data_IF_560529479419
#
_entry.id   IF_560529479419
#
_cell.length_a   1.000
_cell.length_b   1.000
_cell.length_c   1.000
_cell.angle_alpha   90.00
_cell.angle_beta   90.00
_cell.angle_gamma   90.00
#
_symmetry.space_group_name_H-M   'P 1'
#
loop_
_entity.id
_entity.type
_entity.pdbx_description
1 polymer ?
#
# COMPACT_ATOMS: atom_id res chain seq x y z
N UNK A 1 1.25 16.19 -25.03
CA UNK A 1 0.71 16.12 -23.75
C UNK A 1 -0.05 17.23 -23.52
N UNK A 2 -1.29 16.98 -22.59
CA UNK A 2 -2.38 17.71 -22.16
C UNK A 2 -2.61 18.24 -21.12
N UNK A 3 -2.24 19.85 -20.75
CA UNK A 3 -2.49 19.43 -19.25
C UNK A 3 -3.18 20.99 -18.77
N UNK A 4 -4.34 20.76 -17.89
CA UNK A 4 -4.44 22.40 -17.27
C UNK A 4 -3.55 23.04 -16.49
N UNK A 5 -2.21 23.12 -16.68
CA UNK A 5 -1.33 24.00 -16.27
C UNK A 5 -0.85 24.84 -17.42
N UNK A 6 0.57 26.01 -16.75
CA UNK A 6 1.05 27.10 -17.25
C UNK A 6 1.75 26.49 -18.76
N UNK A 7 1.46 26.89 -20.07
CA UNK A 7 1.81 26.76 -21.68
C UNK A 7 3.54 26.63 -21.38
N UNK A 8 3.94 27.87 -20.89
CA UNK A 8 5.18 27.96 -20.85
C UNK A 8 6.34 27.26 -19.90
N UNK A 9 5.65 26.75 -18.95
CA UNK A 9 6.42 26.08 -18.31
C UNK A 9 6.48 24.74 -18.51
N UNK A 10 5.56 23.82 -19.00
CA UNK A 10 5.23 22.39 -19.77
C UNK A 10 6.00 22.48 -20.84
N UNK A 11 6.12 24.07 -21.84
CA UNK A 11 6.63 23.82 -23.29
C UNK A 11 8.30 23.44 -22.67
N UNK A 12 9.07 24.20 -21.65
CA UNK A 12 10.28 23.68 -21.20
C UNK A 12 10.11 22.48 -20.82
N UNK A 13 9.58 21.95 -20.11
CA UNK A 13 9.71 20.30 -19.45
C UNK A 13 9.47 19.54 -20.54
N UNK A 14 8.48 19.93 -21.95
CA UNK A 14 8.77 18.64 -22.71
C UNK A 14 9.60 19.22 -23.96
N UNK A 15 10.53 20.24 -24.00
CA UNK A 15 11.50 20.27 -24.90
C UNK A 15 12.70 19.41 -23.95
N UNK A 16 12.57 19.75 -22.80
CA UNK A 16 13.94 18.82 -22.13
C UNK A 16 13.59 17.37 -21.88
N UNK A 17 12.67 17.14 -21.99
CA UNK A 17 12.07 15.34 -22.07
C UNK A 17 12.09 15.12 -23.55
N UNK A 18 11.81 15.61 -24.44
CA UNK A 18 11.90 15.23 -25.71
C UNK A 18 10.20 14.89 -25.84
N UNK A 19 9.30 15.36 -25.19
CA UNK A 19 7.97 15.10 -25.36
C UNK A 19 6.84 16.19 -26.61
N UNK A 20 6.97 15.45 -27.84
CA UNK A 20 6.02 15.97 -28.48
C UNK A 20 5.15 16.80 -28.54
N UNK A 21 4.02 17.11 -28.99
CA UNK A 21 3.19 17.85 -28.98
C UNK A 21 2.41 18.05 -27.79
N UNK A 22 2.39 19.54 -27.37
CA UNK A 22 1.97 19.95 -26.24
C UNK A 22 0.48 20.84 -26.16
N UNK A 23 -0.39 20.76 -25.62
CA UNK A 23 -1.81 21.37 -24.94
C UNK A 23 -1.62 21.87 -23.51
N UNK A 24 -1.05 23.06 -23.36
CA UNK A 24 -1.71 22.85 -21.92
C UNK A 24 -2.19 24.59 -21.97
N UNK A 25 -3.07 24.83 -21.17
CA UNK A 25 -4.28 25.94 -20.54
C UNK A 25 -4.73 25.83 -19.35
N UNK A 26 -4.84 27.02 -18.48
CA UNK A 26 -5.70 26.68 -17.01
C UNK A 26 -7.03 26.44 -17.43
N UNK A 27 -7.75 26.47 -18.79
CA UNK A 27 -9.42 26.52 -18.99
C UNK A 27 -8.98 24.69 -19.38
N UNK A 28 -8.39 23.94 -19.59
CA UNK A 28 -8.60 22.54 -19.93
C UNK A 28 -9.04 21.95 -18.82
N UNK A 29 -10.51 21.35 -18.81
CA UNK A 29 -11.22 20.65 -17.59
C UNK A 29 -11.00 19.75 -17.60
N UNK A 30 -11.67 18.59 -17.09
CA UNK A 30 -11.79 17.15 -17.41
C UNK A 30 -12.87 16.79 -18.29
N UNK A 31 -13.64 17.29 -18.67
CA UNK A 31 -14.45 17.52 -19.85
C UNK A 31 -13.62 17.22 -21.36
N UNK A 32 -12.76 18.51 -21.15
CA UNK A 32 -12.11 18.81 -22.75
C UNK A 32 -11.09 17.64 -22.59
N UNK A 33 -10.59 16.61 -21.71
CA UNK A 33 -9.25 16.05 -21.53
C UNK A 33 -10.01 14.85 -22.05
N UNK A 34 -11.46 14.30 -21.48
CA UNK A 34 -11.82 12.95 -21.97
C UNK A 34 -12.49 13.15 -23.32
N UNK A 35 -12.63 14.32 -23.88
CA UNK A 35 -13.13 14.25 -25.11
C UNK A 35 -11.73 14.38 -26.36
N UNK A 36 -10.67 15.07 -26.22
CA UNK A 36 -9.43 14.61 -26.55
C UNK A 36 -9.03 13.53 -26.91
N UNK A 37 -9.14 12.57 -25.88
CA UNK A 37 -9.00 10.95 -25.95
C UNK A 37 -9.95 10.11 -26.85
N UNK A 38 -11.56 10.43 -26.44
CA UNK A 38 -12.34 10.40 -27.41
C UNK A 38 -12.28 10.59 -28.58
N UNK A 39 -11.64 11.22 -29.18
CA UNK A 39 -11.71 12.08 -30.66
C UNK A 39 -10.32 10.93 -31.46
N UNK A 40 -9.32 10.78 -30.46
CA UNK A 40 -7.72 10.15 -31.18
C UNK A 40 -8.43 8.61 -31.04
N UNK A 41 -9.36 7.72 -30.16
CA UNK A 41 -10.11 6.73 -29.89
C UNK A 41 -10.64 6.55 -31.32
N UNK A 42 -11.74 7.16 -31.83
CA UNK A 42 -12.72 7.35 -32.71
C UNK A 42 -11.65 7.11 -34.08
N UNK A 43 -10.68 8.43 -34.26
CA UNK A 43 -9.87 7.93 -34.99
C UNK A 43 -8.98 7.00 -35.63
N UNK A 44 -9.15 5.86 -34.29
CA UNK A 44 -7.93 4.53 -34.85
C UNK A 44 -6.81 5.03 -33.77
N UNK A 45 -6.97 5.81 -33.04
CA UNK A 45 -5.44 5.70 -32.48
C UNK A 45 -5.53 4.79 -31.10
N UNK A 46 -4.30 3.89 -30.52
CA UNK A 46 -4.32 3.60 -29.54
C UNK A 46 -4.08 4.16 -28.38
N UNK A 47 -4.76 4.26 -26.92
CA UNK A 47 -4.62 5.70 -26.18
C UNK A 47 -3.83 4.73 -24.89
N UNK A 48 -2.65 5.63 -24.53
CA UNK A 48 -2.37 5.45 -22.92
C UNK A 48 -2.14 6.97 -22.36
N UNK A 49 -2.65 6.75 -21.81
CA UNK A 49 -3.23 8.02 -20.65
C UNK A 49 -2.62 8.18 -19.53
N UNK A 50 -2.22 9.14 -19.08
CA UNK A 50 -1.74 9.17 -18.00
C UNK A 50 -2.08 10.48 -16.75
N UNK A 51 -2.07 10.68 -15.34
CA UNK A 51 -3.14 11.03 -14.68
C UNK A 51 -2.57 11.46 -13.34
N UNK A 52 -3.18 12.02 -12.23
CA UNK A 52 -2.83 12.07 -10.83
C UNK A 52 -3.85 12.52 -10.06
N UNK A 53 -5.45 12.91 -10.55
CA UNK A 53 -6.05 13.76 -10.09
C UNK A 53 -7.86 13.61 -10.51
N UNK A 54 -8.53 13.59 -9.91
CA UNK A 54 -9.60 13.36 -10.32
C UNK A 54 -10.27 14.09 -11.38
N UNK A 55 -9.45 15.11 -11.99
CA UNK A 55 -10.09 15.34 -13.16
C UNK A 55 -9.78 14.74 -14.33
N UNK A 56 -8.49 13.79 -14.15
CA UNK A 56 -7.96 12.97 -15.25
C UNK A 56 -8.74 11.87 -15.05
N UNK A 57 -9.76 11.47 -14.42
CA UNK A 57 -10.22 10.29 -14.17
C UNK A 57 -11.01 9.78 -15.37
N UNK A 58 -12.24 10.91 -15.78
CA UNK A 58 -12.66 10.70 -17.20
C UNK A 58 -12.02 10.12 -18.39
N UNK A 59 -10.88 10.93 -18.65
CA UNK A 59 -9.38 10.69 -19.61
C UNK A 59 -9.22 9.43 -19.61
N UNK A 60 -8.69 8.83 -18.20
CA UNK A 60 -8.31 7.70 -17.81
C UNK A 60 -8.95 6.60 -17.81
N UNK A 61 -10.06 6.89 -17.47
CA UNK A 61 -11.29 5.18 -18.24
C UNK A 61 -11.26 5.65 -19.66
N UNK A 62 -11.16 6.20 -20.38
CA UNK A 62 -11.77 6.25 -22.03
C UNK A 62 -10.71 5.95 -22.54
N UNK A 63 -9.65 5.83 -22.04
CA UNK A 63 -8.15 5.34 -22.88
C UNK A 63 -8.14 4.13 -22.86
N UNK A 64 -7.37 3.43 -23.64
CA UNK A 64 -7.06 2.15 -24.02
C UNK A 64 -6.42 1.14 -22.81
N UNK A 65 -5.88 1.93 -22.07
CA UNK A 65 -5.09 1.67 -20.95
C UNK A 65 -4.67 3.16 -19.98
N UNK A 66 -5.29 3.45 -19.15
CA UNK A 66 -4.98 4.57 -18.09
C UNK A 66 -4.17 4.42 -16.91
N UNK A 67 -3.39 4.77 -16.60
CA UNK A 67 -2.15 5.08 -15.52
C UNK A 67 -2.22 6.01 -14.93
N UNK A 68 -2.90 5.83 -13.75
CA UNK A 68 -2.94 6.23 -12.15
C UNK A 68 -1.55 7.09 -11.61
N UNK A 69 -1.21 8.20 -11.65
CA UNK A 69 0.47 7.88 -10.68
C UNK A 69 -0.44 8.66 -9.19
N UNK A 70 0.39 7.50 -8.14
CA UNK A 70 -0.19 7.37 -7.18
C UNK A 70 0.82 8.35 -6.17
N UNK A 71 2.19 8.28 -6.37
CA UNK A 71 3.19 9.34 -5.64
C UNK A 71 3.53 8.44 -4.68
N UNK A 72 3.57 8.89 -3.53
CA UNK A 72 3.56 9.02 -2.03
C UNK A 72 2.67 8.51 -1.58
N UNK A 73 1.69 9.35 -1.85
CA UNK A 73 0.21 9.42 -1.35
C UNK A 73 -0.93 9.59 -2.35
N UNK A 74 -1.74 8.83 -2.70
CA UNK A 74 -3.26 9.28 -3.38
C UNK A 74 -3.57 10.65 -2.95
N UNK A 75 -3.87 11.46 -4.43
CA UNK A 75 -4.67 12.93 -4.21
C UNK A 75 -5.43 12.96 -3.18
N UNK A 76 -5.57 13.91 -2.57
CA UNK A 76 -6.96 14.30 -2.01
C UNK A 76 -8.19 14.27 -2.39
N UNK A 77 -8.05 14.42 -3.84
CA UNK A 77 -8.89 14.89 -4.85
C UNK A 77 -9.65 13.08 -5.21
N UNK A 78 -8.69 12.49 -5.05
CA UNK A 78 -9.31 10.68 -4.89
C UNK A 78 -10.16 10.13 -4.16
N UNK A 79 -9.56 10.51 -3.10
CA UNK A 79 -10.13 9.80 -1.76
C UNK A 79 -11.16 8.98 -1.50
N UNK A 80 -12.42 9.70 -2.49
CA UNK A 80 -13.70 9.33 -2.52
C UNK A 80 -14.49 8.46 -3.94
N UNK A 81 -12.91 8.45 -4.60
CA UNK A 81 -13.44 7.73 -6.33
C UNK A 81 -12.92 6.22 -6.31
N UNK A 82 -13.76 5.80 -7.12
CA UNK A 82 -13.18 4.75 -7.43
C UNK A 82 -12.22 4.56 -8.82
N UNK A 83 -11.22 3.78 -8.25
CA UNK A 83 -9.91 3.51 -9.27
C UNK A 83 -10.21 2.50 -9.81
N UNK A 84 -10.84 1.74 -10.35
CA UNK A 84 -11.03 0.83 -10.13
C UNK A 84 -10.96 0.24 -12.22
N UNK A 85 -9.95 -0.66 -12.78
CA UNK A 85 -9.91 -0.19 -14.11
C UNK A 85 -8.50 0.26 -14.52
N UNK A 86 -8.57 1.26 -13.73
CA UNK A 86 -7.21 1.88 -14.23
C UNK A 86 -5.49 1.26 -13.15
N UNK A 87 -4.36 1.48 -13.59
CA UNK A 87 -3.06 0.95 -13.49
C UNK A 87 -2.56 1.76 -12.50
N UNK A 88 -2.31 1.41 -11.53
CA UNK A 88 -1.66 2.27 -10.56
C UNK A 88 0.26 2.76 -11.10
N UNK A 89 0.46 3.91 -10.67
CA UNK A 89 1.83 4.44 -10.63
C UNK A 89 2.75 4.68 -9.13
N UNK A 90 3.03 4.05 -8.93
CA UNK A 90 3.84 4.75 -8.22
C UNK A 90 5.52 4.91 -8.17
N UNK A 91 5.80 6.56 -7.34
CA UNK A 91 6.66 6.62 -7.10
C UNK A 91 8.02 6.44 -6.42
N UNK A 92 7.71 5.52 -5.42
CA UNK A 92 8.39 4.31 -4.39
C UNK A 92 7.61 3.47 -4.50
N UNK A 93 8.20 2.46 -3.79
CA UNK A 93 7.67 0.89 -3.42
C UNK A 93 7.29 1.13 -1.89
N UNK A 94 7.26 2.13 -1.35
CA UNK A 94 6.74 2.48 -0.11
C UNK A 94 5.48 3.64 -0.09
N UNK A 95 4.14 3.33 0.52
CA UNK A 95 3.13 4.48 0.53
C UNK A 95 2.88 4.18 1.92
N UNK A 96 2.89 5.39 2.43
CA UNK A 96 2.89 5.23 3.90
C UNK A 96 1.58 6.12 4.46
N UNK A 97 0.45 5.35 5.37
CA UNK A 97 -1.00 6.07 5.46
C UNK A 97 -1.30 7.07 6.44
N UNK A 98 -0.04 7.19 7.67
CA UNK A 98 0.04 7.32 9.08
C UNK A 98 -0.39 9.26 8.93
N UNK A 99 -0.87 9.92 7.91
CA UNK A 99 -0.56 11.14 8.06
C UNK A 99 -1.66 11.92 7.90
N UNK A 100 -2.93 11.44 8.02
CA UNK A 100 -4.47 12.68 7.33
C UNK A 100 -5.71 12.31 8.12
N UNK A 101 -5.50 11.60 9.22
CA UNK A 101 -6.57 11.14 10.14
C UNK A 101 -6.46 10.96 11.68
N UNK A 102 -7.03 12.11 12.28
CA UNK A 102 -6.75 11.82 13.75
C UNK A 102 -7.02 10.72 14.64
N UNK A 103 -8.16 10.18 13.82
CA UNK A 103 -8.77 8.71 14.58
C UNK A 103 -6.79 7.45 14.18
N UNK A 104 -6.36 7.52 12.47
CA UNK A 104 -5.37 6.43 12.42
C UNK A 104 -4.53 7.21 13.52
N UNK A 105 -4.02 8.61 13.90
CA UNK A 105 -3.13 9.33 14.70
C UNK A 105 -3.21 8.66 16.10
N UNK A 106 -4.55 8.28 16.61
CA UNK A 106 -4.63 7.72 17.79
C UNK A 106 -4.93 6.21 18.27
N UNK A 107 -5.25 5.60 16.99
CA UNK A 107 -4.63 4.16 16.56
C UNK A 107 -3.54 3.67 16.67
N UNK A 108 -2.54 4.69 16.09
CA UNK A 108 -1.01 4.37 16.16
C UNK A 108 -0.74 4.72 17.31
N UNK A 109 -1.03 5.90 18.27
CA UNK A 109 -0.67 5.92 19.86
C UNK A 109 -0.92 4.46 20.11
N UNK A 110 -2.09 4.17 20.23
CA UNK A 110 -2.16 3.16 20.67
C UNK A 110 -1.28 1.72 20.61
N UNK A 111 -0.94 1.72 19.50
CA UNK A 111 -0.13 0.32 18.86
C UNK A 111 1.57 1.12 19.49
N UNK A 112 2.06 2.04 19.08
CA UNK A 112 3.19 2.23 19.75
C UNK A 112 3.48 1.52 21.29
N UNK A 113 4.82 0.96 20.95
CA UNK A 113 5.54 -0.05 22.26
C UNK A 113 5.66 0.41 23.17
N UNK A 114 5.60 1.75 23.41
CA UNK A 114 5.68 2.58 25.20
C UNK A 114 4.23 3.16 25.21
N UNK A 115 2.98 2.62 24.89
CA UNK A 115 1.95 2.93 24.58
C UNK A 115 1.39 2.48 26.50
N UNK A 116 2.10 1.55 27.13
CA UNK A 116 1.49 0.09 27.76
C UNK A 116 0.07 -0.41 27.16
N UNK A 117 -0.67 -0.23 26.25
CA UNK A 117 -1.54 -0.95 26.10
C UNK A 117 -1.57 -2.44 25.60
N UNK A 118 -1.94 -2.60 25.99
CA UNK A 118 -1.87 -4.78 25.90
C UNK A 118 -3.54 -5.37 25.37
N UNK A 119 -3.74 -6.21 25.05
CA UNK A 119 -5.02 -6.89 25.10
C UNK A 119 -6.00 -6.65 23.76
N UNK A 120 -7.22 -6.29 24.09
CA UNK A 120 -8.23 -6.02 23.18
C UNK A 120 -8.18 -4.70 22.85
N UNK A 121 -7.86 -4.26 23.59
CA UNK A 121 -7.73 -2.11 23.47
C UNK A 121 -6.88 -2.49 22.12
N UNK A 122 -5.98 -2.85 22.13
CA UNK A 122 -4.83 -2.88 21.36
C UNK A 122 -4.84 -3.59 20.02
N UNK A 123 -5.59 -5.00 19.99
CA UNK A 123 -6.02 -5.64 18.86
C UNK A 123 -7.05 -4.62 18.34
N UNK A 124 -7.71 -4.13 18.11
CA UNK A 124 -8.84 -3.51 17.71
C UNK A 124 -8.01 -2.21 17.41
N UNK A 125 -7.69 -1.47 17.89
CA UNK A 125 -6.85 -1.10 16.83
C UNK A 125 -5.71 -1.24 15.65
N UNK A 126 -5.36 -2.40 15.74
CA UNK A 126 -4.73 -3.05 15.04
C UNK A 126 -6.03 -3.63 13.60
N UNK A 127 -6.91 -3.92 13.94
CA UNK A 127 -8.38 -4.08 13.44
C UNK A 127 -8.24 -2.83 12.42
N UNK A 128 -8.49 -1.97 12.90
CA UNK A 128 -9.15 -0.67 12.17
C UNK A 128 -7.78 -0.31 11.28
N UNK A 129 -6.70 -0.08 11.78
CA UNK A 129 -5.52 0.19 11.17
C UNK A 129 -5.34 -0.74 9.60
N UNK A 130 -5.70 -2.00 9.86
CA UNK A 130 -5.78 -3.03 8.59
C UNK A 130 -7.24 -2.48 7.86
N UNK A 131 -7.85 -2.32 8.41
CA UNK A 131 -8.72 -2.15 7.32
C UNK A 131 -9.28 -0.87 6.49
N UNK A 132 -8.29 0.38 6.96
CA UNK A 132 -7.93 1.29 6.07
C UNK A 132 -7.03 0.92 5.40
N UNK A 133 -5.63 0.65 5.58
CA UNK A 133 -4.82 -0.12 4.48
C UNK A 133 -5.56 -1.15 3.41
N UNK A 134 -6.39 -2.13 3.63
CA UNK A 134 -6.72 -3.17 3.06
C UNK A 134 -7.95 -1.90 2.10
N UNK A 135 -8.94 -1.18 2.21
CA UNK A 135 -9.57 -0.12 1.75
C UNK A 135 -8.82 0.42 0.52
N UNK A 136 -7.41 0.92 1.02
CA UNK A 136 -6.73 1.10 0.37
C UNK A 136 -6.13 0.42 -0.80
N UNK A 137 -5.92 -0.61 -0.66
CA UNK A 137 -5.46 -1.70 -1.43
C UNK A 137 -6.54 -2.31 -2.56
N UNK A 138 -8.11 -1.98 -1.59
CA UNK A 138 -9.24 -2.66 -2.51
C UNK A 138 -9.94 -1.12 -3.57
N UNK A 139 -9.32 0.19 -3.54
CA UNK A 139 -9.45 1.29 -4.30
C UNK A 139 -8.65 1.29 -5.62
N UNK A 140 -7.41 -0.11 -5.80
CA UNK A 140 -6.60 -0.21 -6.59
C UNK A 140 -6.71 -1.66 -6.88
N UNK A 141 -6.72 -2.52 -6.72
CA UNK A 141 -6.61 -4.02 -7.13
C UNK A 141 -7.93 -4.29 -6.57
N UNK A 142 -8.52 -5.47 -7.43
CA UNK A 142 -9.46 -6.17 -7.92
C UNK A 142 -9.63 -7.24 -6.33
N UNK A 143 -10.77 -7.34 -5.78
CA UNK A 143 -10.93 -8.11 -4.68
C UNK A 143 -10.58 -10.04 -5.17
N UNK A 144 -11.35 -9.86 -6.64
CA UNK A 144 -11.81 -11.33 -6.78
C UNK A 144 -10.27 -12.20 -7.83
N UNK A 145 -9.19 -10.87 -7.29
CA UNK A 145 -7.95 -11.70 -7.72
C UNK A 145 -7.00 -11.49 -7.13
N UNK A 146 -7.51 -11.27 -5.73
CA UNK A 146 -6.33 -10.82 -4.72
C UNK A 146 -7.01 -12.10 -3.50
N UNK A 147 -5.16 -12.38 -2.76
CA UNK A 147 -5.35 -12.77 -2.07
C UNK A 147 -5.05 -12.18 -0.74
N UNK A 148 -5.35 -12.53 0.56
CA UNK A 148 -4.53 -11.97 1.60
C UNK A 148 -3.63 -13.20 2.32
N UNK A 149 -2.71 -13.17 2.83
CA UNK A 149 -1.42 -13.84 3.46
C UNK A 149 -1.44 -13.29 4.78
N UNK A 150 -1.77 -13.62 5.66
CA UNK A 150 -1.39 -13.09 7.58
C UNK A 150 -0.15 -13.79 8.01
N UNK A 151 0.56 -13.26 8.36
CA UNK A 151 1.28 -14.33 8.96
C UNK A 151 1.28 -14.18 10.80
N UNK A 152 1.26 -15.32 10.92
CA UNK A 152 0.69 -14.96 12.76
C UNK A 152 2.27 -15.06 13.54
N UNK A 153 2.37 -14.47 14.63
CA UNK A 153 1.13 -14.84 15.21
C UNK A 153 0.67 -13.08 15.15
N UNK A 154 1.69 -12.22 15.63
CA UNK A 154 1.86 -10.92 15.29
C UNK A 154 0.83 -9.78 14.61
N UNK A 155 0.81 -10.60 12.98
CA UNK A 155 0.20 -9.92 12.01
C UNK A 155 -1.38 -10.63 12.40
N UNK A 156 -2.09 -11.04 12.97
CA UNK A 156 -3.37 -11.78 13.00
C UNK A 156 -4.42 -10.61 12.94
N UNK A 157 -4.47 -9.75 13.92
CA UNK A 157 -5.30 -8.80 13.86
C UNK A 157 -5.14 -7.23 12.92
N UNK A 158 -3.69 -6.81 12.83
CA UNK A 158 -4.17 -5.83 11.82
C UNK A 158 -4.69 -7.03 9.98
N UNK A 159 -4.14 -8.18 10.04
CA UNK A 159 -4.24 -9.02 8.59
C UNK A 159 -5.94 -9.13 8.96
N UNK A 160 -6.46 -9.43 9.84
CA UNK A 160 -8.49 -9.55 9.84
C UNK A 160 -8.70 -7.99 9.04
N UNK A 161 -8.24 -7.54 10.04
CA UNK A 161 -8.16 -5.86 9.50
C UNK A 161 -8.00 -5.82 7.89
N UNK A 162 -6.80 -5.75 7.01
CA UNK A 162 -6.99 -5.95 5.80
C UNK A 162 -7.78 -6.14 5.36
N UNK A 163 -7.73 -8.08 5.57
CA UNK A 163 -8.87 -8.77 4.75
C UNK A 163 -10.60 -7.98 4.95
N UNK A 164 -10.97 -7.47 5.79
CA UNK A 164 -11.99 -7.21 5.81
C UNK A 164 -11.83 -5.45 4.65
N UNK A 165 -11.02 -5.05 4.87
CA UNK A 165 -10.97 -3.90 3.60
C UNK A 165 -10.51 -3.95 2.44
N UNK A 166 -9.96 -5.08 2.42
CA UNK A 166 -9.77 -5.53 0.96
C UNK A 166 -10.47 -6.76 -0.05
N UNK A 167 -10.66 -7.39 1.04
CA UNK A 167 -11.66 -8.51 0.13
C UNK A 167 -10.76 -9.69 0.16
N UNK A 168 -10.99 -10.61 -0.88
CA UNK A 168 -10.59 -11.56 -1.38
C UNK A 168 -10.28 -13.00 -0.80
N UNK A 169 -9.63 -14.09 -1.05
CA UNK A 169 -8.76 -14.84 -0.22
C UNK A 169 -8.29 -14.78 0.68
N UNK A 170 -8.86 -15.60 1.94
CA UNK A 170 -7.80 -15.02 2.78
C UNK A 170 -7.54 -16.33 3.27
N UNK A 171 -5.74 -16.38 3.89
CA UNK A 171 -4.92 -17.16 4.30
C UNK A 171 -4.16 -16.85 5.69
N UNK A 172 -4.21 -17.33 6.35
CA UNK A 172 -2.94 -17.56 7.64
C UNK A 172 -1.93 -18.57 7.44
N UNK A 173 -0.49 -18.05 8.48
CA UNK A 173 0.39 -19.18 8.15
C UNK A 173 1.24 -18.87 9.46
N UNK A 174 2.19 -19.58 9.87
CA UNK A 174 3.33 -19.26 11.10
C UNK A 174 4.53 -19.43 10.17
N UNK A 175 4.91 -18.35 10.22
CA UNK A 175 6.68 -18.21 9.02
C UNK A 175 7.23 -19.14 9.88
N UNK A 176 7.63 -19.37 11.02
CA UNK A 176 8.54 -20.31 11.42
C UNK A 176 8.50 -21.63 11.71
N UNK A 177 7.35 -22.36 10.78
CA UNK A 177 6.79 -23.79 11.20
C UNK A 177 5.82 -23.82 9.87
N UNK A 178 5.47 -23.66 8.98
CA UNK A 178 4.60 -23.91 7.79
C UNK A 178 5.66 -23.02 6.65
N UNK A 179 5.40 -23.90 5.75
CA UNK A 179 5.81 -23.77 4.06
C UNK A 179 4.34 -22.47 3.73
N UNK A 180 4.79 -21.57 3.08
CA UNK A 180 3.85 -20.66 1.91
C UNK A 180 2.42 -21.68 1.18
N UNK A 181 1.36 -21.51 1.48
CA UNK A 181 0.37 -21.77 0.74
C UNK A 181 0.56 -22.07 -0.45
N UNK A 182 0.05 -22.49 -1.36
CA UNK A 182 0.13 -22.20 -3.12
C UNK A 182 -1.54 -21.52 -3.04
N UNK A 183 -0.54 -20.33 -3.86
CA UNK A 183 -2.24 -19.39 -3.63
C UNK A 183 -2.45 -18.91 -5.51
N UNK A 184 -3.50 -19.57 -6.00
CA UNK A 184 -4.00 -19.58 -7.35
C UNK A 184 -4.20 -18.36 -8.17
N UNK A 185 -4.08 -16.92 -7.08
CA UNK A 185 -4.98 -15.40 -7.30
C UNK A 185 -3.14 -14.81 -7.99
N UNK A 186 -3.62 -14.24 -9.07
CA UNK A 186 -2.85 -13.34 -9.32
C UNK A 186 -1.97 -12.67 -8.72
N UNK A 187 -2.56 -11.97 -7.74
CA UNK A 187 -1.86 -11.04 -6.39
C UNK A 187 -2.04 -11.68 -5.10
N UNK A 188 -1.30 -11.31 -4.01
CA UNK A 188 -1.11 -12.03 -3.11
C UNK A 188 -0.72 -10.66 -2.10
N UNK A 189 -1.37 -10.68 -1.13
CA UNK A 189 -1.18 -9.51 0.17
C UNK A 189 -0.30 -9.72 0.95
N UNK A 190 0.94 -10.15 1.50
CA UNK A 190 1.89 -10.49 2.76
C UNK A 190 1.28 -9.69 3.53
N UNK A 191 0.86 -9.84 4.89
CA UNK A 191 0.58 -9.23 6.14
C UNK A 191 1.23 -9.18 7.42
N UNK A 192 1.76 -8.50 7.92
CA UNK A 192 2.38 -8.30 9.37
C UNK A 192 1.99 -7.29 10.08
N UNK A 193 1.96 -7.42 11.40
CA UNK A 193 1.86 -6.45 12.22
C UNK A 193 3.09 -5.15 11.98
N UNK A 194 4.45 -5.74 12.17
CA UNK A 194 5.86 -5.31 12.28
C UNK A 194 6.99 -6.02 11.90
N UNK A 195 6.72 -5.22 10.64
CA UNK A 195 8.05 -5.85 9.77
C UNK A 195 9.48 -4.99 10.21
N UNK A 196 10.17 -6.21 10.81
CA UNK A 196 11.70 -5.79 11.40
C UNK A 196 12.79 -5.65 10.47
N UNK A 197 13.43 -6.88 10.63
CA UNK A 197 14.33 -7.65 9.64
C UNK A 197 13.53 -7.57 7.90
N UNK A 198 12.60 -7.95 7.79
CA UNK A 198 12.07 -8.52 6.68
C UNK A 198 12.36 -9.99 6.07
N UNK A 199 13.54 -10.48 7.28
CA UNK A 199 13.82 -12.12 6.89
C UNK A 199 12.89 -13.15 6.69
N UNK A 200 11.66 -12.61 7.13
CA UNK A 200 10.64 -13.66 6.97
C UNK A 200 9.85 -13.83 5.72
N UNK A 201 9.49 -12.06 5.36
CA UNK A 201 8.50 -11.92 4.21
C UNK A 201 9.77 -12.76 3.14
N UNK A 202 10.76 -12.22 2.82
CA UNK A 202 11.75 -12.52 1.48
C UNK A 202 11.52 -13.96 1.64
N UNK A 203 11.90 -14.83 2.39
CA UNK A 203 11.44 -16.03 2.59
C UNK A 203 10.03 -16.43 1.93
N UNK A 204 9.31 -16.51 2.18
CA UNK A 204 8.17 -16.52 1.90
C UNK A 204 7.73 -16.01 0.22
N UNK A 205 8.24 -14.81 0.50
CA UNK A 205 8.00 -14.65 -1.30
C UNK A 205 8.94 -15.43 -2.37
N UNK A 206 10.15 -15.73 -2.10
CA UNK A 206 10.93 -16.54 -2.63
C UNK A 206 9.92 -18.43 -3.11
N UNK A 207 9.20 -18.86 -1.64
CA UNK A 207 8.37 -19.53 -1.80
C UNK A 207 7.23 -19.48 -2.76
N UNK A 208 6.26 -18.21 -2.23
CA UNK A 208 5.69 -18.36 -3.20
C UNK A 208 5.98 -17.90 -5.14
N UNK A 209 7.00 -17.30 -5.04
CA UNK A 209 7.71 -17.17 -6.54
C UNK A 209 8.11 -18.69 -6.93
N UNK A 210 8.32 -19.80 -6.04
CA UNK A 210 8.67 -21.11 -6.99
C UNK A 210 7.35 -21.93 -7.28
N UNK A 211 6.49 -21.47 -6.32
CA UNK A 211 4.99 -21.95 -7.00
C UNK A 211 4.47 -21.48 -8.16
N UNK A 212 4.09 -19.97 -8.15
CA UNK A 212 3.87 -19.00 -9.20
C UNK A 212 4.68 -18.04 -9.32
N UNK A 213 5.28 -18.38 -10.32
CA UNK A 213 6.96 -17.43 -11.01
C UNK A 213 6.01 -15.59 -11.22
N UNK A 214 5.05 -16.11 -11.70
CA UNK A 214 3.88 -14.60 -12.14
C UNK A 214 3.42 -14.07 -10.90
N UNK A 215 2.80 -14.55 -9.92
CA UNK A 215 2.65 -13.84 -8.69
C UNK A 215 3.02 -12.34 -8.33
N UNK A 216 1.75 -11.56 -8.59
CA UNK A 216 2.23 -10.18 -7.99
C UNK A 216 2.09 -9.92 -6.33
N UNK A 217 3.45 -9.75 -5.92
CA UNK A 217 3.51 -9.28 -4.30
C UNK A 217 3.54 -7.99 -3.91
N UNK A 218 2.31 -7.77 -2.74
CA UNK A 218 2.33 -6.69 -2.52
C UNK A 218 2.29 -7.09 -0.21
N UNK A 219 2.89 -5.96 0.14
CA UNK A 219 3.38 -6.14 1.08
C UNK A 219 2.15 -4.86 2.36
N UNK A 220 2.00 -5.57 3.25
CA UNK A 220 1.09 -4.69 4.09
C UNK A 220 1.41 -4.89 5.41
N UNK A 221 2.45 -3.91 6.41
CA UNK A 221 2.55 -3.55 7.84
C UNK A 221 1.52 -2.48 8.63
N UNK A 222 1.37 -2.42 9.89
CA UNK A 222 1.01 -1.45 10.84
C UNK A 222 2.42 -0.71 10.95
N UNK A 223 3.67 -1.48 11.17
CA UNK A 223 4.73 -0.53 10.61
C UNK A 223 5.80 -1.37 10.67
N UNK A 224 6.99 -0.65 9.55
CA UNK A 224 7.83 -1.06 8.63
C UNK A 224 9.17 -0.42 9.45
N UNK A 225 10.08 -1.45 9.64
CA UNK A 225 11.51 -0.19 10.28
C UNK A 225 12.13 0.59 9.06
N UNK A 226 12.59 1.28 9.42
CA UNK A 226 13.89 2.10 8.51
C UNK A 226 14.56 0.89 7.63
N UNK A 227 15.55 0.39 8.02
CA UNK A 227 16.35 -0.66 8.05
C UNK A 227 15.49 -1.59 6.90
N UNK A 228 14.13 -2.04 6.82
CA UNK A 228 14.14 -2.79 5.92
C UNK A 228 13.64 -2.48 4.93
N UNK A 229 13.26 -1.53 4.68
CA UNK A 229 12.54 -0.43 3.49
C UNK A 229 13.79 -1.18 1.98
N UNK A 230 14.57 -0.97 2.14
CA UNK A 230 15.40 -1.50 1.26
C UNK A 230 15.27 -2.25 0.15
N UNK A 231 15.03 -3.53 1.75
CA UNK A 231 15.26 -4.55 0.91
C UNK A 231 13.72 -5.75 0.45
N UNK A 232 12.65 -4.49 0.44
CA UNK A 232 11.48 -4.32 -0.28
C UNK A 232 11.60 -3.53 -1.75
N UNK A 233 12.21 -2.64 -1.86
CA UNK A 233 12.62 -1.57 -2.85
C UNK A 233 11.65 -2.31 -4.59
N UNK A 234 11.48 -3.66 -4.77
CA UNK A 234 11.25 -4.43 -5.93
C UNK A 234 9.98 -4.52 -5.55
N UNK A 235 9.07 -4.19 -4.62
CA UNK A 235 7.69 -4.53 -4.07
C UNK A 235 6.90 -3.28 -3.61
N UNK A 236 5.42 -3.43 -3.82
CA UNK A 236 4.68 -2.09 -3.25
C UNK A 236 4.56 -2.82 -1.39
N UNK A 237 4.70 -2.03 -0.91
CA UNK A 237 4.50 -1.93 0.66
C UNK A 237 3.43 -0.88 0.86
N UNK A 238 2.66 -1.24 1.70
CA UNK A 238 1.79 0.04 2.35
C UNK A 238 2.09 -0.77 3.88
N UNK A 239 2.21 0.85 4.27
CA UNK A 239 2.37 0.80 5.87
C UNK A 239 1.47 1.93 6.30
N UNK A 240 0.85 1.71 7.51
CA UNK A 240 1.13 2.42 9.06
C UNK A 240 1.69 3.89 8.81
N UNK A 241 2.90 2.97 9.21
CA UNK A 241 4.18 3.93 9.58
C UNK A 241 5.04 3.26 9.33
N UNK A 242 6.26 3.99 9.40
CA UNK A 242 7.80 3.63 9.45
C UNK A 242 8.08 3.78 11.08
N UNK A 243 9.07 3.46 11.48
CA UNK A 243 9.22 3.13 12.85
C UNK A 243 11.23 2.89 12.65
N UNK A 244 11.63 4.04 13.79
CA UNK A 244 13.63 4.21 13.56
C UNK A 244 13.47 3.30 14.71
N UNK A 245 12.57 2.43 15.26
CA UNK A 245 12.98 1.55 15.96
C UNK A 245 13.79 0.07 15.68
N UNK A 246 14.99 0.17 15.85
CA UNK A 246 15.77 -1.30 15.94
C UNK A 246 15.41 -2.69 16.44
N UNK A 247 15.32 -3.50 15.62
CA UNK A 247 14.99 -5.15 16.38
C UNK A 247 16.23 -5.85 16.99
N UNK A 248 16.40 -6.01 18.10
CA UNK A 248 17.93 -6.77 19.03
C UNK A 248 17.41 -8.07 18.98
N UNK A 249 16.60 -9.22 19.15
CA UNK A 249 16.07 -10.16 19.08
C UNK A 249 14.93 -10.15 20.21
N UNK A 250 14.27 -12.05 19.68
CA UNK A 250 13.39 -12.51 20.56
C UNK A 250 13.04 -11.86 21.68
N UNK A 251 14.06 -11.75 22.71
CA UNK A 251 14.18 -11.57 24.16
C UNK A 251 14.15 -10.08 24.80
N UNK A 252 14.46 -9.41 23.65
CA UNK A 252 15.27 -7.69 24.01
C UNK A 252 14.62 -7.35 22.66
N UNK A 253 13.67 -6.61 22.32
CA UNK A 253 12.93 -5.40 21.37
C UNK A 253 14.06 -3.85 21.77
N UNK A 254 15.24 -3.75 21.25
CA UNK A 254 15.44 -2.98 21.74
C UNK A 254 15.20 -1.54 20.54
N UNK A 255 14.18 -0.96 20.96
CA UNK A 255 14.56 0.41 20.23
C UNK A 255 15.93 1.27 20.71
N UNK A 256 15.54 2.32 19.53
CA UNK A 256 16.69 3.12 19.85
C UNK A 256 16.22 4.02 21.59
N UNK A 257 16.74 4.07 22.44
CA UNK A 257 16.02 4.61 23.45
C UNK A 257 14.77 3.70 24.13
N UNK A 258 14.75 2.92 23.86
CA UNK A 258 13.31 1.76 24.39
C UNK A 258 13.13 0.78 24.25
N UNK A 259 12.69 0.04 25.75
CA UNK A 259 12.84 -1.45 25.79
C UNK A 259 11.18 -1.50 25.83
N UNK A 260 10.61 -2.05 24.97
CA UNK A 260 8.87 -2.58 25.34
C UNK A 260 8.98 -3.97 24.94
N UNK A 261 7.95 -4.80 25.19
CA UNK A 261 7.24 -6.48 25.43
C UNK A 261 7.35 -6.11 23.48
N UNK A 262 7.46 -7.72 23.30
CA UNK A 262 6.75 -7.91 22.02
C UNK A 262 5.80 -7.58 21.59
N UNK A 263 5.58 -7.34 20.20
CA UNK A 263 3.88 -6.77 19.98
C UNK A 263 3.00 -8.27 19.81
N UNK A 264 3.05 -9.14 19.58
CA UNK A 264 2.44 -10.08 19.59
C UNK A 264 2.04 -10.84 20.88
N UNK A 265 3.01 -10.70 21.88
CA UNK A 265 2.56 -10.88 23.24
C UNK A 265 1.71 -9.85 23.85
N UNK A 266 2.21 -8.61 23.60
CA UNK A 266 1.21 -7.36 23.94
C UNK A 266 0.08 -7.56 23.20
N UNK A 267 -0.94 -7.97 22.08
CA UNK A 267 -1.78 -8.44 21.48
C UNK A 267 -2.86 -9.66 21.77
N UNK A 268 -1.55 -10.11 22.53
CA UNK A 268 -2.68 -11.48 22.94
C UNK A 268 -2.97 -11.94 24.53
N UNK A 269 -2.44 -10.69 25.41
CA UNK A 269 -2.14 -10.20 26.65
C UNK A 269 -1.08 -11.65 27.69
N UNK A 270 -0.33 -11.78 26.46
CA UNK A 270 0.87 -12.89 27.32
C UNK A 270 1.74 -12.26 28.00
N UNK A 271 2.08 -10.38 28.52
CA UNK A 271 3.15 -10.10 29.22
C UNK A 271 3.08 -10.46 30.50
N UNK A 272 3.76 -11.43 30.54
CA UNK A 272 4.86 -11.71 32.18
C UNK A 272 4.83 -10.25 32.99
N UNK A 273 3.96 -10.24 33.83
CA UNK A 273 3.88 -9.06 34.91
C UNK A 273 4.65 -9.41 35.73
N UNK A 274 6.00 -8.48 35.54
CA UNK A 274 7.26 -9.11 36.84
C UNK A 274 6.74 -8.02 37.93
N UNK A 275 6.22 -9.20 38.95
CA UNK A 275 6.24 -8.80 39.92
C UNK A 275 7.34 -8.58 40.28
#
# INVERSE_FOLDING_TARGET
MLSSGIKDLWSDIANAKNLGTIFASPYISADVKYYVVKQLREHGYTIFAYGDSKIDLYMLREADKGFLYIGKRISRSLKNESLSGLVPIYDHSLVILADEDEEVQADIAICKSNSGISGSRLAAAHVRLGEKIGRHIATVFPEKNTSILVLERGGRFFGDGVYMGAGGIFYSMNPKQDDAPVINTERVVIVDSVINTGKSIMRIIDELKNHNPGIDVIIAANAIQNEAVELFKDYLVFATRLSKNSFVGVNQSKQTGKTGPDTADRLFNLIKKRY
#
